data_IF_630196821347
#
_entry.id   IF_630196821347
#
_cell.length_a   1.000
_cell.length_b   1.000
_cell.length_c   1.000
_cell.angle_alpha   90.00
_cell.angle_beta   90.00
_cell.angle_gamma   90.00
#
_symmetry.space_group_name_H-M   'P 1'
#
loop_
_entity.id
_entity.type
_entity.pdbx_description
1 polymer ?
#
# COMPACT_ATOMS: atom_id res chain seq x y z
N UNK A 1 58.68 20.49 -51.74
CA UNK A 1 59.77 21.53 -50.73
C UNK A 1 59.05 21.25 -49.48
N UNK A 2 60.39 20.86 -48.67
CA UNK A 2 60.56 21.51 -46.87
C UNK A 2 59.30 22.30 -46.16
N UNK A 3 58.89 21.29 -45.36
CA UNK A 3 58.53 21.74 -44.05
C UNK A 3 58.68 23.41 -43.45
N UNK A 4 58.62 24.14 -42.92
CA UNK A 4 58.66 23.62 -41.21
C UNK A 4 57.77 24.60 -39.85
N UNK A 5 57.36 23.83 -39.00
CA UNK A 5 57.63 24.76 -37.59
C UNK A 5 56.64 25.82 -37.18
N UNK A 6 55.51 25.24 -36.21
CA UNK A 6 55.67 24.90 -34.77
C UNK A 6 55.58 25.99 -34.31
N UNK A 7 55.40 25.97 -32.58
CA UNK A 7 55.35 27.19 -31.48
C UNK A 7 54.01 27.90 -30.84
N UNK A 8 53.56 27.05 -29.74
CA UNK A 8 52.82 27.75 -28.82
C UNK A 8 54.19 28.38 -28.34
N UNK A 9 53.43 29.69 -27.16
CA UNK A 9 54.08 29.48 -26.06
C UNK A 9 52.45 30.00 -25.10
N UNK A 10 53.05 29.85 -23.66
CA UNK A 10 51.71 29.89 -22.59
C UNK A 10 52.20 31.52 -22.16
N UNK A 11 51.37 32.09 -21.14
CA UNK A 11 51.26 32.81 -19.52
C UNK A 11 50.04 33.17 -19.63
N UNK A 12 49.07 32.90 -18.65
CA UNK A 12 49.48 33.46 -16.81
C UNK A 12 49.10 34.47 -16.61
N UNK A 13 48.72 34.94 -15.17
CA UNK A 13 48.05 34.63 -14.51
C UNK A 13 47.16 35.58 -13.76
N UNK A 14 46.37 34.74 -12.89
CA UNK A 14 45.62 35.75 -11.93
C UNK A 14 44.63 36.87 -12.11
N UNK A 15 43.55 37.81 -11.76
CA UNK A 15 42.56 36.96 -10.22
C UNK A 15 41.67 37.37 -10.06
N UNK A 16 40.62 36.71 -9.46
CA UNK A 16 40.74 35.76 -8.26
C UNK A 16 38.86 34.88 -7.57
N UNK A 17 38.75 34.04 -7.81
CA UNK A 17 37.14 33.66 -6.47
C UNK A 17 35.96 33.97 -6.96
N UNK A 18 35.39 32.54 -7.17
CA UNK A 18 34.06 32.91 -6.52
C UNK A 18 34.23 31.12 -6.21
N UNK A 19 33.48 30.78 -5.14
CA UNK A 19 33.21 29.77 -4.56
C UNK A 19 31.85 29.48 -4.52
N UNK A 20 31.44 28.44 -5.66
CA UNK A 20 30.88 27.63 -6.08
C UNK A 20 31.48 26.01 -5.61
N UNK A 21 31.03 26.08 -4.15
CA UNK A 21 30.28 25.06 -3.75
C UNK A 21 29.60 23.73 -4.02
N UNK A 22 30.19 23.15 -5.20
CA UNK A 22 28.84 22.34 -5.69
C UNK A 22 28.94 20.78 -5.26
N UNK A 23 27.87 21.26 -4.21
CA UNK A 23 27.27 19.66 -3.33
C UNK A 23 26.49 19.32 -4.31
N UNK A 24 27.13 17.67 -5.25
CA UNK A 24 25.85 17.43 -5.85
C UNK A 24 25.13 16.67 -5.33
N UNK A 25 23.79 16.85 -5.30
CA UNK A 25 22.47 16.03 -4.63
C UNK A 25 23.07 14.59 -5.31
N UNK A 26 23.29 13.89 -4.71
CA UNK A 26 23.86 12.07 -5.32
C UNK A 26 22.68 11.41 -4.02
N UNK A 27 21.04 11.57 -4.60
CA UNK A 27 20.50 11.21 -3.43
C UNK A 27 19.38 11.02 -4.30
N UNK A 28 19.23 10.70 -5.83
CA UNK A 28 17.79 10.87 -6.69
C UNK A 28 18.14 9.25 -7.29
N UNK A 29 18.43 8.30 -6.62
CA UNK A 29 18.69 6.94 -6.88
C UNK A 29 18.40 6.09 -6.17
N UNK A 30 18.14 5.72 -4.96
CA UNK A 30 17.98 4.93 -4.09
C UNK A 30 16.59 5.14 -3.34
N UNK A 31 15.42 5.55 -3.28
CA UNK A 31 14.35 4.94 -3.52
C UNK A 31 13.58 3.10 -4.18
N UNK A 32 14.03 2.34 -3.91
CA UNK A 32 13.36 1.27 -4.79
C UNK A 32 12.13 1.15 -4.94
N UNK A 33 11.60 0.52 -6.62
CA UNK A 33 10.32 0.60 -6.39
C UNK A 33 9.73 -0.16 -4.96
N UNK A 34 8.44 0.15 -5.01
CA UNK A 34 7.66 -0.44 -3.50
C UNK A 34 7.29 -1.64 -3.82
N UNK A 35 7.04 -2.51 -5.11
CA UNK A 35 6.82 -3.67 -5.62
C UNK A 35 8.42 -4.72 -4.20
N UNK A 36 9.41 -3.99 -3.98
CA UNK A 36 10.60 -4.54 -3.30
C UNK A 36 10.17 -4.34 -1.89
N UNK A 37 9.31 -3.86 -1.65
CA UNK A 37 9.54 -3.86 0.34
C UNK A 37 8.83 -4.63 0.94
N UNK A 38 9.31 -6.15 0.65
CA UNK A 38 8.61 -6.89 0.90
C UNK A 38 9.43 -7.22 2.18
N UNK A 39 8.82 -6.89 3.45
CA UNK A 39 9.96 -7.31 4.37
C UNK A 39 10.31 -8.76 4.39
N UNK A 40 11.38 -9.34 4.70
CA UNK A 40 11.31 -11.06 4.28
C UNK A 40 11.32 -11.07 6.46
N UNK A 41 10.19 -11.94 6.84
CA UNK A 41 9.96 -12.64 7.45
C UNK A 41 11.31 -12.39 8.74
N UNK A 42 10.72 -11.80 9.92
CA UNK A 42 10.52 -11.44 11.43
C UNK A 42 10.24 -10.26 12.28
N UNK A 43 9.96 -9.11 11.55
CA UNK A 43 9.54 -8.08 12.18
C UNK A 43 8.29 -7.03 11.14
N UNK A 44 7.70 -7.88 10.57
CA UNK A 44 7.09 -7.02 9.32
C UNK A 44 6.03 -6.84 10.28
N UNK A 45 5.31 -5.28 10.49
CA UNK A 45 3.68 -4.87 11.14
C UNK A 45 2.75 -5.27 9.78
N UNK A 46 2.39 -6.25 10.24
CA UNK A 46 1.11 -6.69 9.59
C UNK A 46 0.85 -6.97 8.08
N UNK A 47 1.13 -8.46 7.54
CA UNK A 47 1.49 -8.86 6.37
C UNK A 47 0.06 -8.32 5.09
N UNK A 48 -0.77 -8.46 5.82
CA UNK A 48 -2.45 -8.44 5.02
C UNK A 48 -2.77 -6.88 4.78
N UNK A 49 -1.12 -5.73 3.99
CA UNK A 49 -2.10 -4.15 4.25
C UNK A 49 -3.14 -4.10 3.73
N UNK A 50 -3.71 -4.74 2.53
CA UNK A 50 -5.09 -4.54 1.62
C UNK A 50 -5.93 -4.67 2.80
N UNK A 51 -5.80 -5.46 3.94
CA UNK A 51 -7.04 -5.68 4.66
C UNK A 51 -7.25 -4.78 5.64
N UNK A 52 -5.86 -4.32 6.12
CA UNK A 52 -6.02 -2.99 6.71
C UNK A 52 -6.53 -1.65 6.63
N UNK A 53 -5.89 -1.46 5.24
CA UNK A 53 -6.67 -0.36 4.56
C UNK A 53 -7.98 -0.61 4.32
N UNK A 54 -8.49 -1.60 3.76
CA UNK A 54 -9.55 -1.67 3.47
C UNK A 54 -10.47 -1.18 4.83
N UNK A 55 -10.36 -1.60 5.67
CA UNK A 55 -10.79 -1.46 7.22
C UNK A 55 -10.82 -0.28 8.14
N UNK A 56 -9.83 0.53 8.11
CA UNK A 56 -9.31 1.64 7.77
C UNK A 56 -10.15 3.08 7.39
N UNK A 57 -10.07 2.69 5.66
CA UNK A 57 -10.99 3.12 4.64
C UNK A 57 -11.96 4.66 5.35
N UNK A 58 -12.23 5.58 5.23
CA UNK A 58 -13.04 6.37 5.61
C UNK A 58 -14.35 5.69 4.95
N UNK A 59 -14.41 5.37 3.63
CA UNK A 59 -15.39 4.65 2.59
C UNK A 59 -14.86 3.62 1.80
N UNK A 60 -15.68 2.30 2.48
CA UNK A 60 -14.91 0.98 2.21
C UNK A 60 -15.74 0.91 0.79
N UNK A 61 -16.72 0.98 0.20
CA UNK A 61 -17.28 0.70 -1.18
C UNK A 61 -16.62 1.48 -1.93
N UNK A 62 -15.86 2.88 -1.98
CA UNK A 62 -14.82 3.48 -2.86
C UNK A 62 -13.67 3.22 -2.77
N UNK A 63 -13.26 2.21 -1.75
CA UNK A 63 -11.73 1.92 -1.80
C UNK A 63 -12.12 0.49 -2.53
N UNK A 64 -13.03 -0.52 -2.36
CA UNK A 64 -13.06 -1.70 -2.98
C UNK A 64 -13.51 -1.03 -4.87
N UNK A 65 -13.64 0.22 -4.94
CA UNK A 65 -14.01 0.23 -6.51
C UNK A 65 -13.12 1.01 -6.85
N UNK A 66 -12.19 1.19 -6.24
CA UNK A 66 -10.80 2.02 -6.81
C UNK A 66 -9.78 1.58 -6.61
N UNK A 67 -9.20 0.67 -5.72
CA UNK A 67 -7.84 0.25 -5.66
C UNK A 67 -7.89 -1.55 -5.69
N UNK A 68 -7.09 -1.75 -6.61
CA UNK A 68 -6.29 -2.94 -7.13
C UNK A 68 -6.83 -3.81 -5.87
N UNK A 69 -7.13 -5.04 -5.98
CA UNK A 69 -7.33 -6.48 -5.16
C UNK A 69 -5.77 -6.38 -5.07
N UNK A 70 -4.85 -7.26 -3.91
CA UNK A 70 -3.47 -7.37 -3.96
C UNK A 70 -3.37 -8.50 -3.50
N UNK A 71 -2.04 -9.53 -3.51
CA UNK A 71 -1.85 -10.84 -3.44
C UNK A 71 -1.79 -11.18 -1.94
N UNK A 72 -1.73 -10.41 -1.38
CA UNK A 72 -1.60 -10.72 0.21
C UNK A 72 -3.59 -11.07 0.26
N UNK A 73 -4.55 -10.83 -0.36
CA UNK A 73 -5.79 -11.24 -0.10
C UNK A 73 -6.17 -12.88 0.24
N UNK A 74 -5.41 -12.93 -1.02
CA UNK A 74 -4.78 -14.77 -1.23
C UNK A 74 -4.12 -15.76 -0.24
N UNK A 75 -3.86 -14.76 0.66
CA UNK A 75 -3.65 -15.27 1.87
C UNK A 75 -3.98 -15.79 3.21
N UNK A 76 -5.58 -14.91 2.63
CA UNK A 76 -6.55 -14.72 4.17
C UNK A 76 -7.12 -15.87 4.24
N UNK A 77 -8.21 -16.64 5.34
CA UNK A 77 -8.51 -17.17 5.22
C UNK A 77 -9.90 -17.31 4.40
N UNK A 78 -10.18 -18.07 4.25
CA UNK A 78 -10.89 -18.54 2.92
C UNK A 78 -12.60 -17.87 2.93
N UNK A 79 -13.17 -18.19 4.28
CA UNK A 79 -14.19 -16.64 4.59
C UNK A 79 -14.26 -15.40 3.96
N UNK A 80 -12.68 -14.98 5.07
CA UNK A 80 -12.37 -13.63 4.21
C UNK A 80 -12.51 -13.19 3.00
N UNK A 81 -11.28 -14.14 2.34
CA UNK A 81 -11.19 -13.97 0.83
C UNK A 81 -12.37 -13.70 0.37
N UNK A 82 -13.14 -14.67 0.18
CA UNK A 82 -14.51 -14.85 -0.60
C UNK A 82 -14.91 -13.71 -0.16
N UNK A 83 -15.87 -13.31 0.88
CA UNK A 83 -16.32 -12.10 1.28
C UNK A 83 -15.98 -10.59 1.17
N UNK A 84 -14.28 -10.58 0.66
CA UNK A 84 -14.01 -9.64 0.06
C UNK A 84 -13.96 -9.82 -1.79
N UNK A 85 -13.86 -10.79 -1.79
CA UNK A 85 -13.91 -10.94 -3.58
C UNK A 85 -15.56 -10.65 -3.80
N UNK A 86 -16.56 -10.60 -3.05
CA UNK A 86 -17.97 -11.10 -3.36
C UNK A 86 -18.73 -9.31 -3.15
N UNK A 87 -17.75 -9.01 -1.76
CA UNK A 87 -17.96 -7.12 -1.48
C UNK A 87 -17.38 -6.55 -2.33
N UNK A 88 -16.30 -6.34 -3.31
CA UNK A 88 -16.11 -6.07 -4.17
C UNK A 88 -16.85 -5.84 -5.74
N UNK A 89 -17.10 -7.51 -6.06
CA UNK A 89 -17.96 -7.91 -7.15
C UNK A 89 -19.54 -6.96 -6.90
N UNK A 90 -20.17 -7.15 -5.73
CA UNK A 90 -21.12 -5.97 -5.52
C UNK A 90 -21.28 -4.64 -5.93
N UNK A 91 -19.80 -4.29 -5.24
CA UNK A 91 -19.90 -3.06 -5.52
C UNK A 91 -19.46 -2.70 -6.99
N UNK A 92 -18.78 -3.33 -7.74
CA UNK A 92 -17.83 -3.19 -9.25
C UNK A 92 -19.20 -3.37 -10.00
N UNK A 93 -20.09 -4.15 -9.77
CA UNK A 93 -21.64 -4.52 -10.80
C UNK A 93 -22.78 -3.13 -10.20
N UNK A 94 -22.88 -2.37 -9.27
CA UNK A 94 -23.49 -1.93 -8.72
C UNK A 94 -23.27 -0.45 -9.47
N UNK A 95 -21.63 0.04 -9.39
CA UNK A 95 -21.27 1.04 -10.28
C UNK A 95 -21.09 1.44 -11.48
N UNK A 96 -21.18 -0.16 -12.44
CA UNK A 96 -21.30 -0.45 -13.82
C UNK A 96 -22.83 0.07 -14.15
N UNK A 97 -23.60 -0.40 -13.57
CA UNK A 97 -25.14 -0.40 -14.11
C UNK A 97 -25.87 0.86 -13.56
N UNK A 98 -25.70 1.50 -12.50
CA UNK A 98 -25.91 2.97 -11.98
C UNK A 98 -26.87 2.23 -11.07
N UNK A 99 -26.96 1.31 -10.57
CA UNK A 99 -28.19 0.65 -9.62
C UNK A 99 -27.10 0.82 -7.99
N UNK A 100 -28.43 1.36 -7.19
CA UNK A 100 -28.14 0.83 -5.91
C UNK A 100 -27.28 -0.33 -5.36
N UNK A 101 -26.38 0.28 -3.94
CA UNK A 101 -25.53 -0.86 -3.71
C UNK A 101 -26.49 -1.75 -2.26
N UNK A 102 -26.84 -3.01 -3.12
CA UNK A 102 -28.05 -3.67 -2.33
C UNK A 102 -27.18 -5.03 -1.78
N UNK A 103 -26.27 -5.10 -2.35
CA UNK A 103 -25.43 -5.99 -1.79
C UNK A 103 -25.25 -7.33 -0.34
N UNK A 104 -25.18 -8.15 -0.42
CA UNK A 104 -25.36 -8.81 1.48
C UNK A 104 -23.53 -8.94 1.80
N UNK A 105 -22.65 -9.12 0.99
CA UNK A 105 -21.28 -9.32 1.25
C UNK A 105 -20.92 -7.72 1.84
N UNK A 106 -20.93 -6.92 1.41
CA UNK A 106 -20.58 -5.40 1.58
C UNK A 106 -20.96 -4.95 2.73
N UNK A 107 -22.34 -5.75 3.36
CA UNK A 107 -22.87 -5.59 4.94
C UNK A 107 -21.96 -6.88 5.78
N UNK A 108 -22.24 -7.79 5.31
CA UNK A 108 -21.09 -8.68 6.38
C UNK A 108 -19.96 -8.17 6.62
N UNK A 109 -19.22 -7.61 5.27
CA UNK A 109 -17.87 -6.89 5.60
C UNK A 109 -17.99 -5.41 6.43
N UNK A 110 -19.09 -4.57 6.23
CA UNK A 110 -18.72 -3.41 7.33
C UNK A 110 -19.12 -4.08 8.39
N UNK A 111 -20.03 -5.56 8.71
CA UNK A 111 -20.54 -5.74 10.22
C UNK A 111 -19.03 -6.45 10.88
N UNK A 112 -18.00 -6.85 10.35
CA UNK A 112 -16.77 -6.96 10.61
C UNK A 112 -16.14 -5.96 10.91
N UNK A 113 -16.28 -4.73 10.19
CA UNK A 113 -15.45 -3.76 10.53
C UNK A 113 -15.75 -2.99 11.40
N UNK A 114 -17.17 -2.99 11.71
CA UNK A 114 -17.73 -2.70 13.30
C UNK A 114 -17.15 -3.22 14.47
N UNK A 115 -17.19 -4.57 13.82
CA UNK A 115 -16.57 -5.91 15.67
C UNK A 115 -15.17 -5.01 15.38
N UNK A 116 -14.05 -5.20 14.84
CA UNK A 116 -12.69 -4.64 14.81
C UNK A 116 -12.78 -3.13 15.69
N UNK A 117 -13.55 -2.35 15.22
CA UNK A 117 -13.49 -0.92 15.36
C UNK A 117 -14.32 -0.95 17.42
N UNK A 118 -15.12 -1.78 17.25
CA UNK A 118 -15.64 -2.00 19.11
C UNK A 118 -14.68 -2.70 19.99
N UNK A 119 -14.46 -3.62 19.80
CA UNK A 119 -13.00 -4.39 20.05
C UNK A 119 -12.01 -3.38 20.30
N UNK A 120 -11.12 -2.91 19.23
CA UNK A 120 -9.93 -2.14 19.24
C UNK A 120 -10.12 -0.85 20.16
N UNK A 121 -11.58 -0.31 20.20
CA UNK A 121 -11.69 1.33 20.55
C UNK A 121 -11.27 2.28 19.77
N UNK A 122 -11.56 1.79 18.71
CA UNK A 122 -10.83 2.72 17.52
C UNK A 122 -9.10 3.22 17.62
N UNK A 123 -8.03 2.40 18.32
CA UNK A 123 -6.88 2.61 18.46
C UNK A 123 -6.81 1.85 16.86
N UNK A 124 -5.34 1.86 16.27
CA UNK A 124 -4.80 1.47 15.15
C UNK A 124 -4.02 0.33 15.74
N UNK A 125 -3.00 0.12 17.06
CA UNK A 125 -2.34 -0.53 16.86
C UNK A 125 -3.87 -1.68 17.34
N UNK A 126 -4.47 -1.70 17.96
CA UNK A 126 -5.18 -2.54 18.27
C UNK A 126 -5.89 -2.92 17.23
N UNK A 127 -6.16 -2.01 16.35
CA UNK A 127 -6.96 -2.68 14.69
C UNK A 127 -6.06 -3.68 14.19
N UNK A 128 -4.86 -3.47 14.23
CA UNK A 128 -3.74 -4.30 13.52
C UNK A 128 -4.08 -5.82 14.79
N UNK A 129 -3.87 -5.60 16.27
CA UNK A 129 -3.80 -7.00 17.05
C UNK A 129 -5.06 -7.83 16.44
N UNK A 130 -6.42 -6.77 16.75
CA UNK A 130 -7.66 -8.01 16.47
C UNK A 130 -7.92 -8.34 15.14
N UNK A 131 -7.29 -7.50 13.99
CA UNK A 131 -7.29 -8.40 13.00
C UNK A 131 -6.24 -9.44 12.37
N UNK A 132 -5.03 -9.55 13.23
CA UNK A 132 -4.26 -10.60 13.44
C UNK A 132 -4.65 -11.89 13.89
N UNK A 133 -5.60 -11.28 15.55
CA UNK A 133 -6.15 -12.67 15.68
C UNK A 133 -7.45 -13.03 15.34
N UNK A 134 -8.28 -12.48 14.53
CA UNK A 134 -8.95 -12.85 13.83
C UNK A 134 -9.27 -13.55 12.37
N UNK A 135 -7.88 -13.12 11.70
CA UNK A 135 -7.27 -13.95 10.73
C UNK A 135 -6.45 -15.28 11.09
N UNK A 136 -6.07 -15.39 12.28
CA UNK A 136 -5.59 -16.78 12.75
C UNK A 136 -7.17 -17.57 13.87
N UNK A 137 -8.22 -16.98 14.00
CA UNK A 137 -9.55 -17.59 14.16
C UNK A 137 -10.28 -17.47 14.00
N UNK A 138 -10.35 -18.82 12.85
CA UNK A 138 -11.79 -18.80 11.83
C UNK A 138 -12.67 -19.80 12.06
N UNK A 139 -12.77 -19.90 13.33
CA UNK A 139 -13.87 -20.05 14.22
C UNK A 139 -14.93 -18.48 14.37
N UNK A 140 -14.06 -17.84 14.82
CA UNK A 140 -14.41 -16.66 15.27
C UNK A 140 -15.24 -15.77 14.32
N UNK A 141 -14.19 -15.98 13.51
CA UNK A 141 -14.61 -15.11 11.92
C UNK A 141 -16.06 -15.90 11.64
N UNK A 142 -16.20 -17.25 11.23
CA UNK A 142 -17.83 -17.33 11.01
C UNK A 142 -18.76 -17.37 11.60
N UNK A 143 -18.67 -17.02 13.15
CA UNK A 143 -19.39 -16.46 14.13
C UNK A 143 -19.96 -15.60 13.95
N UNK A 144 -18.86 -14.72 13.01
CA UNK A 144 -19.47 -13.29 13.32
C UNK A 144 -19.90 -12.82 11.41
N UNK A 145 -19.86 -14.01 10.88
CA UNK A 145 -20.48 -13.97 9.41
C UNK A 145 -21.93 -14.32 9.40
N UNK A 146 -22.25 -15.06 10.40
CA UNK A 146 -23.49 -15.65 10.33
C UNK A 146 -24.37 -14.88 11.05
N UNK A 147 -24.21 -13.97 11.91
CA UNK A 147 -25.05 -12.85 12.74
C UNK A 147 -24.92 -11.87 11.55
#
# INVERSE_FOLDING_TARGET
MTDPINMQPSTSNHFSADRVNEFEPQTLSLTPPLENVYFKEQNQPFSCIYLLNLFLAPDMTRYLAETSISDDVYSLPVHLQTLICEARMEVLVSKQNNHPLEGNAIKRLEKVREYIKSVANYDTAAIINTLSELIRDEDEMSIILEQ
#
